data_IF_448677262191
#
_entry.id   IF_448677262191
#
_cell.length_a   1.000
_cell.length_b   1.000
_cell.length_c   1.000
_cell.angle_alpha   90.00
_cell.angle_beta   90.00
_cell.angle_gamma   90.00
#
_symmetry.space_group_name_H-M   'P 1'
#
loop_
_entity.id
_entity.type
_entity.pdbx_description
1 polymer ?
#
# COMPACT_ATOMS: atom_id res chain seq x y z
N UNK A 1 -7.70 -3.13 12.81
CA UNK A 1 -7.02 -4.25 11.48
C UNK A 1 -6.30 -3.61 10.43
N UNK A 2 -5.58 -4.23 9.77
CA UNK A 2 -4.54 -3.84 8.70
C UNK A 2 -5.00 -4.99 7.12
N UNK A 3 -5.19 -4.41 6.04
CA UNK A 3 -5.57 -5.35 4.99
C UNK A 3 -4.86 -4.70 3.43
N UNK A 4 -4.96 -5.41 2.96
CA UNK A 4 -4.24 -4.86 1.58
C UNK A 4 -5.20 -5.49 0.33
N UNK A 5 -5.69 -4.47 -0.54
CA UNK A 5 -6.46 -4.77 -1.86
C UNK A 5 -5.66 -4.17 -3.22
N UNK A 6 -6.17 -4.61 -4.30
CA UNK A 6 -6.00 -3.83 -5.48
C UNK A 6 -7.44 -3.29 -6.25
N UNK A 7 -7.11 -2.47 -7.45
CA UNK A 7 -7.67 -1.70 -8.15
C UNK A 7 -8.41 -2.63 -9.33
N UNK A 8 -8.12 -3.78 -9.71
CA UNK A 8 -8.40 -4.64 -10.16
C UNK A 8 -8.69 -5.61 -9.81
N UNK A 9 -8.99 -6.99 -10.72
CA UNK A 9 -9.58 -8.20 -10.39
C UNK A 9 -8.66 -9.83 -11.09
N UNK A 10 -7.74 -8.86 -11.60
CA UNK A 10 -6.98 -10.18 -12.52
C UNK A 10 -6.02 -11.12 -11.43
N UNK A 11 -5.70 -10.53 -10.32
CA UNK A 11 -4.73 -11.68 -9.50
C UNK A 11 -5.60 -12.09 -8.47
N UNK A 12 -6.88 -11.93 -8.29
CA UNK A 12 -7.72 -12.30 -7.46
C UNK A 12 -7.81 -13.47 -6.98
N UNK A 13 -7.26 -14.06 -5.15
CA UNK A 13 -7.24 -15.44 -4.63
C UNK A 13 -5.89 -15.55 -4.61
N UNK A 14 -4.52 -14.95 -5.58
CA UNK A 14 -3.40 -15.46 -6.00
C UNK A 14 -2.50 -14.65 -4.81
N UNK A 15 -1.22 -15.51 -4.42
CA UNK A 15 -0.45 -15.04 -3.28
C UNK A 15 0.05 -13.60 -3.95
N UNK A 16 0.93 -12.76 -3.27
CA UNK A 16 1.94 -11.89 -3.58
C UNK A 16 3.07 -12.66 -4.68
N UNK A 17 3.77 -11.41 -5.34
CA UNK A 17 5.07 -12.13 -6.13
C UNK A 17 5.87 -12.97 -5.34
N UNK A 18 6.48 -13.79 -6.08
CA UNK A 18 7.60 -14.64 -5.64
C UNK A 18 8.63 -14.10 -4.84
N UNK A 19 9.50 -12.93 -5.56
CA UNK A 19 10.35 -11.80 -5.65
C UNK A 19 9.77 -11.21 -4.25
N UNK A 20 8.56 -10.65 -4.04
CA UNK A 20 8.50 -9.52 -2.62
C UNK A 20 8.45 -10.85 -1.62
N UNK A 21 7.74 -11.90 -1.58
CA UNK A 21 7.68 -12.72 -0.85
C UNK A 21 9.19 -12.94 -0.57
N UNK A 22 9.63 -13.38 -1.34
CA UNK A 22 11.28 -13.91 -0.88
C UNK A 22 12.17 -12.65 0.26
N UNK A 23 11.74 -11.50 -0.68
CA UNK A 23 12.19 -10.40 0.09
C UNK A 23 11.91 -9.92 1.47
N UNK A 24 10.74 -10.20 1.80
CA UNK A 24 10.11 -10.00 2.70
C UNK A 24 10.73 -11.21 3.76
N UNK A 25 10.82 -11.92 3.53
CA UNK A 25 10.92 -13.22 4.27
C UNK A 25 12.47 -13.32 4.69
N UNK A 26 13.51 -12.62 4.07
CA UNK A 26 15.32 -12.43 4.25
C UNK A 26 15.06 -11.31 5.03
N UNK A 27 13.80 -10.70 5.54
CA UNK A 27 13.53 -9.42 6.40
C UNK A 27 12.61 -10.02 7.58
N UNK A 28 12.72 -11.69 7.48
CA UNK A 28 11.46 -12.19 8.89
C UNK A 28 10.44 -11.99 8.91
N UNK A 29 9.83 -11.62 7.83
CA UNK A 29 8.03 -11.18 7.73
C UNK A 29 7.68 -12.04 6.64
N UNK A 30 6.72 -12.79 7.08
CA UNK A 30 6.12 -13.91 6.14
C UNK A 30 4.86 -13.28 5.78
N UNK A 31 4.48 -13.54 4.40
CA UNK A 31 3.74 -13.03 3.68
C UNK A 31 2.79 -13.80 2.90
N UNK A 32 3.28 -15.33 3.61
CA UNK A 32 2.51 -16.61 2.77
C UNK A 32 0.93 -16.85 2.90
N UNK A 33 1.20 -15.91 3.82
CA UNK A 33 -1.03 -16.23 4.02
C UNK A 33 -1.67 -15.04 3.25
N UNK A 34 -0.84 -13.83 2.73
CA UNK A 34 -1.67 -13.05 1.88
C UNK A 34 -2.20 -13.65 0.56
N UNK A 35 -3.19 -13.40 0.50
CA UNK A 35 -3.72 -13.19 -0.83
C UNK A 35 -4.65 -12.28 -1.52
N UNK A 36 -4.46 -12.41 -2.94
CA UNK A 36 -4.88 -10.59 -3.57
C UNK A 36 -6.49 -10.68 -3.82
N UNK A 37 -6.99 -9.84 -3.24
CA UNK A 37 -8.57 -9.10 -3.32
C UNK A 37 -8.63 -7.90 -3.86
N UNK A 38 -9.86 -7.68 -4.66
CA UNK A 38 -10.23 -6.18 -5.22
C UNK A 38 -10.57 -5.49 -4.07
N UNK A 39 -10.59 -3.97 -3.95
CA UNK A 39 -11.19 -3.24 -3.26
C UNK A 39 -12.29 -3.53 -3.51
N UNK A 40 -13.63 -3.41 -1.61
CA UNK A 40 -14.64 -3.29 -2.10
C UNK A 40 -15.27 -2.24 -1.48
N UNK A 41 -16.75 -2.04 -1.53
CA UNK A 41 -17.44 -0.58 -1.10
C UNK A 41 -17.70 -0.93 0.02
N UNK A 42 -17.48 -1.98 1.05
CA UNK A 42 -17.30 -2.16 2.38
C UNK A 42 -16.36 -1.35 2.81
N UNK A 43 -15.13 -1.49 2.69
CA UNK A 43 -13.48 -0.97 3.11
C UNK A 43 -13.10 0.53 3.04
N UNK A 44 -14.37 1.32 2.81
CA UNK A 44 -14.35 2.56 2.70
C UNK A 44 -15.28 3.26 3.95
N UNK A 45 -15.84 2.45 4.90
CA UNK A 45 -16.56 2.29 5.92
C UNK A 45 -15.81 1.47 7.05
N UNK A 46 -15.19 0.67 6.39
CA UNK A 46 -14.37 -0.50 7.86
C UNK A 46 -13.21 -0.26 8.06
N UNK A 47 -12.72 1.27 7.38
CA UNK A 47 -11.03 0.99 7.57
C UNK A 47 -11.27 2.53 7.66
N UNK A 48 -10.12 2.80 8.61
CA UNK A 48 -9.94 4.43 8.92
C UNK A 48 -9.45 4.94 7.88
N UNK A 49 -8.04 4.62 7.22
CA UNK A 49 -7.43 5.36 6.20
C UNK A 49 -7.42 3.92 4.84
N UNK A 50 -7.55 4.96 3.48
CA UNK A 50 -7.09 3.92 2.54
C UNK A 50 -6.25 4.50 1.81
N UNK A 51 -5.25 4.20 1.79
CA UNK A 51 -4.00 4.15 1.16
C UNK A 51 -3.79 3.60 -0.59
N UNK A 52 -3.37 4.69 -1.28
CA UNK A 52 -2.60 3.80 -2.24
C UNK A 52 -1.33 4.82 -2.69
N UNK A 53 -0.98 3.39 -3.18
CA UNK A 53 0.57 3.16 -3.70
C UNK A 53 1.40 3.72 -4.47
N UNK A 54 0.30 4.54 -6.08
CA UNK A 54 0.63 5.38 -6.53
C UNK A 54 -0.90 5.95 -7.38
N UNK A 55 -0.89 7.42 -8.27
CA UNK A 55 -1.82 8.22 -8.16
C UNK A 55 -2.79 7.27 -9.37
N UNK A 56 -2.22 6.32 -9.88
CA UNK A 56 -3.59 5.40 -10.47
C UNK A 56 -4.61 4.71 -9.32
N UNK A 57 -3.80 4.38 -8.40
CA UNK A 57 -4.63 3.65 -7.58
C UNK A 57 -5.47 4.55 -7.07
N UNK A 58 -5.23 5.74 -6.51
CA UNK A 58 -5.74 6.67 -5.98
C UNK A 58 -7.04 7.46 -6.97
N UNK A 59 -6.40 7.23 -7.84
CA UNK A 59 -7.91 7.84 -8.91
C UNK A 59 -8.75 6.92 -9.02
N UNK A 60 -8.30 5.30 -9.28
CA UNK A 60 -9.10 4.33 -8.97
C UNK A 60 -10.07 4.54 -7.53
N UNK A 61 -9.51 4.49 -6.67
CA UNK A 61 -10.03 4.59 -5.29
C UNK A 61 -11.31 5.70 -5.16
N UNK A 62 -10.93 6.57 -5.38
CA UNK A 62 -12.04 7.68 -5.91
C UNK A 62 -13.27 7.62 -6.18
N UNK A 63 -12.68 6.91 -7.44
CA UNK A 63 -13.93 6.52 -8.41
C UNK A 63 -14.72 5.58 -7.87
N UNK A 64 -14.22 4.34 -7.37
CA UNK A 64 -14.90 3.54 -6.99
C UNK A 64 -15.92 4.11 -5.58
N UNK A 65 -15.64 5.02 -4.18
CA UNK A 65 -15.71 5.49 -3.57
C UNK A 65 -17.48 5.55 -3.82
N UNK A 66 -18.22 5.43 -2.57
CA UNK A 66 -19.58 5.65 -2.64
C UNK A 66 -19.77 6.75 -1.92
N UNK A 67 -20.23 7.29 -1.99
CA UNK A 67 -21.37 9.02 -1.92
C UNK A 67 -20.89 9.82 -0.32
N UNK A 68 -21.25 8.45 0.72
CA UNK A 68 -20.36 8.89 1.66
C UNK A 68 -19.91 8.04 2.44
N UNK A 69 -18.62 8.02 3.03
CA UNK A 69 -17.69 7.36 3.68
C UNK A 69 -16.59 7.89 4.68
N UNK A 70 -16.77 7.25 5.46
CA UNK A 70 -15.75 7.93 6.66
C UNK A 70 -14.35 7.81 6.73
N UNK A 71 -13.05 6.79 5.83
CA UNK A 71 -12.42 6.65 5.75
C UNK A 71 -11.24 8.01 4.94
N UNK A 72 -10.29 8.09 5.83
CA UNK A 72 -9.13 9.15 4.61
C UNK A 72 -8.25 8.37 3.87
N UNK A 73 -8.44 9.11 2.96
CA UNK A 73 -8.40 8.64 1.24
C UNK A 73 -6.89 9.02 0.78
N UNK A 74 -6.12 8.73 0.95
CA UNK A 74 -4.81 9.17 0.77
C UNK A 74 -3.52 8.66 -0.24
N UNK A 75 -2.19 8.88 -0.45
CA UNK A 75 -0.89 8.11 -1.32
C UNK A 75 -0.10 7.61 0.13
N UNK A 76 -0.08 6.38 0.10
CA UNK A 76 0.49 5.59 1.02
C UNK A 76 1.96 6.72 1.69
N UNK A 77 2.45 7.03 0.17
CA UNK A 77 3.79 7.95 1.22
C UNK A 77 3.72 9.19 1.16
N UNK A 78 2.83 10.06 1.27
CA UNK A 78 2.30 11.48 1.88
C UNK A 78 2.73 11.75 3.02
N UNK A 79 2.60 10.67 4.01
CA UNK A 79 2.80 11.51 5.29
C UNK A 79 4.58 10.82 5.36
N UNK A 80 5.30 10.34 4.73
CA UNK A 80 6.65 10.22 4.55
C UNK A 80 7.25 11.89 4.01
N UNK A 81 6.46 12.02 2.86
CA UNK A 81 6.66 12.76 2.16
C UNK A 81 6.90 14.19 2.86
N UNK A 82 6.03 14.53 3.63
CA UNK A 82 5.21 15.49 4.12
C UNK A 82 6.52 15.66 5.15
N UNK A 83 6.44 14.63 6.15
CA UNK A 83 7.79 14.98 7.32
C UNK A 83 9.46 14.75 6.62
N UNK A 84 9.23 14.82 5.41
CA UNK A 84 10.95 14.69 5.08
C UNK A 84 11.71 14.27 4.99
N UNK A 85 10.75 12.82 4.67
CA UNK A 85 11.28 11.57 4.97
C UNK A 85 11.94 10.88 3.46
N UNK A 86 11.64 10.73 2.42
CA UNK A 86 11.32 10.66 1.16
C UNK A 86 11.04 11.59 0.09
N UNK A 87 11.78 12.23 -0.49
CA UNK A 87 11.03 12.46 -2.08
C UNK A 87 9.76 12.48 -3.04
N UNK A 88 10.08 10.49 -2.84
CA UNK A 88 9.02 10.08 -3.68
C UNK A 88 7.81 10.07 -3.02
N UNK A 89 6.27 10.56 -3.99
CA UNK A 89 4.90 10.34 -3.30
C UNK A 89 4.10 8.82 -3.64
N UNK A 90 5.09 8.49 -4.81
CA UNK A 90 4.80 7.04 -5.41
C UNK A 90 4.99 6.04 -4.83
N UNK A 91 4.82 4.56 -4.61
CA UNK A 91 5.67 3.67 -4.13
C UNK A 91 6.06 3.42 -5.95
N UNK A 92 6.96 3.44 -6.40
CA UNK A 92 7.17 2.34 -7.97
C UNK A 92 6.93 1.10 -8.25
N UNK A 93 6.79 0.97 -9.28
CA UNK A 93 6.46 -0.59 -9.33
C UNK A 93 8.34 -1.55 -9.51
N UNK A 94 8.03 -2.37 -8.67
CA UNK A 94 9.48 -3.27 -8.64
C UNK A 94 10.20 -4.03 -9.80
N UNK A 95 8.76 -4.50 -10.48
CA UNK A 95 8.25 -5.29 -11.91
C UNK A 95 9.74 -4.73 -12.94
N UNK A 96 10.02 -3.50 -13.00
CA UNK A 96 10.72 -3.18 -14.16
C UNK A 96 12.33 -2.51 -13.02
N UNK A 97 12.47 -2.87 -12.21
CA UNK A 97 13.62 -2.08 -11.28
C UNK A 97 14.57 -3.58 -11.22
N UNK A 98 14.30 -5.27 -11.20
CA UNK A 98 14.76 -6.18 -11.25
C UNK A 98 15.15 -6.11 -9.14
N UNK A 99 16.14 -6.85 -8.85
CA UNK A 99 16.62 -7.07 -6.90
C UNK A 99 16.68 -5.42 -6.98
N UNK A 100 17.09 -4.90 -6.97
CA UNK A 100 17.37 -3.24 -6.70
C UNK A 100 16.25 -2.86 -6.76
N UNK A 101 15.30 -2.98 -7.69
CA UNK A 101 13.76 -1.90 -7.87
C UNK A 101 13.08 -2.74 -6.55
N UNK A 102 13.03 -4.05 -5.86
CA UNK A 102 12.50 -4.65 -4.46
C UNK A 102 12.78 -4.38 -3.50
N UNK A 103 14.24 -3.72 -3.69
CA UNK A 103 14.71 -3.33 -2.16
C UNK A 103 14.39 -1.90 -1.96
N UNK A 104 14.37 -1.26 -3.47
CA UNK A 104 14.04 0.08 -2.86
C UNK A 104 12.73 0.56 -2.58
N UNK A 105 11.76 -0.74 -3.01
CA UNK A 105 10.44 -0.71 -2.60
C UNK A 105 10.39 -0.60 -1.34
N UNK A 106 10.97 -1.91 -1.11
CA UNK A 106 10.85 -2.42 0.26
C UNK A 106 11.60 -0.94 1.47
N UNK A 107 12.34 0.06 1.04
CA UNK A 107 13.09 0.68 1.92
C UNK A 107 11.70 1.90 2.15
N UNK A 108 10.90 1.93 0.93
CA UNK A 108 9.93 3.32 1.11
C UNK A 108 8.53 2.90 1.53
N UNK A 109 8.54 1.69 1.45
CA UNK A 109 7.72 0.89 2.30
C UNK A 109 7.76 1.10 3.99
N UNK A 110 8.67 0.86 4.34
CA UNK A 110 9.46 0.98 5.77
C UNK A 110 8.82 2.03 6.27
N UNK A 111 10.01 2.91 5.52
CA UNK A 111 9.75 4.51 5.73
C UNK A 111 8.03 5.22 5.56
N UNK A 112 7.54 4.79 4.26
CA UNK A 112 6.18 5.03 5.20
C UNK A 112 5.14 4.63 6.23
N UNK A 113 5.66 3.13 6.60
CA UNK A 113 4.82 2.93 7.51
C UNK A 113 5.43 3.56 9.03
N UNK A 114 6.81 3.52 8.99
CA UNK A 114 6.97 4.36 10.07
C UNK A 114 6.34 5.75 9.99
N UNK A 115 6.36 6.24 9.00
CA UNK A 115 5.55 7.95 9.08
C UNK A 115 4.29 7.71 9.49
N UNK A 116 3.47 6.76 8.74
CA UNK A 116 2.03 6.46 9.01
C UNK A 116 1.72 6.23 10.63
N UNK A 117 2.36 5.76 11.06
CA UNK A 117 2.78 5.08 12.40
C UNK A 117 2.44 6.34 13.61
N UNK A 118 3.33 7.07 13.13
CA UNK A 118 3.65 8.12 14.03
C UNK A 118 2.66 9.47 13.83
N UNK A 119 1.98 9.17 12.37
CA UNK A 119 0.69 10.71 12.16
C UNK A 119 -0.13 9.86 12.87
N UNK A 120 -0.88 8.07 13.06
CA UNK A 120 -1.92 7.74 13.60
C UNK A 120 -2.34 7.80 15.16
N UNK A 121 -0.43 7.64 15.62
CA UNK A 121 -0.38 8.05 17.21
C UNK A 121 -0.55 9.16 17.70
N UNK A 122 -0.16 10.73 17.04
CA UNK A 122 0.26 11.89 17.00
C UNK A 122 -1.51 12.62 16.59
N UNK A 123 -2.56 11.45 16.10
CA UNK A 123 -3.64 12.25 15.65
C UNK A 123 -4.76 12.90 17.11
#
# INVERSE_FOLDING_TARGET
MIDSSGTHAYHVGEKSDARSRAKAADKGIDMEFIRARKISINDYDEFDYILAMDEDNLELINYYAPQNYSANISLFLDYAHQAGLCDERVVPDPYYGGDEGFEHVFELVDIGCDALIEHILNA
#
